data_IF_480939712748
#
_entry.id   IF_480939712748
#
_cell.length_a   1.000
_cell.length_b   1.000
_cell.length_c   1.000
_cell.angle_alpha   90.00
_cell.angle_beta   90.00
_cell.angle_gamma   90.00
#
_symmetry.space_group_name_H-M   'P 1'
#
loop_
_entity.id
_entity.type
_entity.pdbx_description
1 polymer ?
#
# COMPACT_ATOMS: atom_id res chain seq x y z
N UNK A 1 -9.96 17.20 22.76
CA UNK A 1 -9.41 15.66 22.90
C UNK A 1 -7.69 16.39 22.36
N UNK A 2 -7.34 17.19 22.87
CA UNK A 2 -5.73 17.66 22.71
C UNK A 2 -4.87 17.14 24.08
N UNK A 3 -4.99 17.15 24.94
CA UNK A 3 -4.62 16.24 26.29
C UNK A 3 -3.75 15.24 25.77
N UNK A 4 -4.23 14.25 25.57
CA UNK A 4 -4.46 13.11 25.16
C UNK A 4 -2.88 12.66 25.03
N UNK A 5 -1.99 13.33 23.91
CA UNK A 5 -0.72 12.63 23.34
C UNK A 5 0.53 13.23 23.90
N UNK A 6 0.14 14.26 25.26
CA UNK A 6 1.56 14.70 25.97
C UNK A 6 2.51 13.50 26.54
N UNK A 7 1.56 12.71 26.82
CA UNK A 7 1.76 11.44 27.27
C UNK A 7 2.34 10.28 26.55
N UNK A 8 2.51 10.35 25.68
CA UNK A 8 3.10 9.34 24.22
C UNK A 8 4.77 9.31 24.74
N UNK A 9 5.28 10.65 25.01
CA UNK A 9 6.45 10.77 25.73
C UNK A 9 6.74 10.79 27.51
N UNK A 10 5.50 10.21 28.06
CA UNK A 10 6.33 10.04 29.52
C UNK A 10 7.20 8.97 29.49
N UNK A 11 8.53 9.16 30.03
CA UNK A 11 9.45 8.56 31.04
C UNK A 11 10.25 7.17 30.59
N UNK A 12 9.65 6.57 30.35
CA UNK A 12 10.32 5.03 30.33
C UNK A 12 11.51 5.07 28.93
N UNK A 13 10.79 5.34 27.81
CA UNK A 13 11.69 5.39 27.11
C UNK A 13 12.34 6.95 26.88
N UNK A 14 11.50 7.54 27.13
CA UNK A 14 12.28 9.34 27.23
C UNK A 14 13.80 9.22 27.60
N UNK A 15 13.67 8.14 29.00
CA UNK A 15 14.75 8.78 29.89
C UNK A 15 15.77 8.16 29.65
N UNK A 16 15.94 6.93 28.42
CA UNK A 16 16.80 6.00 27.82
C UNK A 16 17.61 6.81 26.63
N UNK A 17 16.86 8.11 26.23
CA UNK A 17 17.27 9.40 25.29
C UNK A 17 17.81 10.40 26.04
N UNK A 18 17.84 10.02 26.87
CA UNK A 18 18.53 11.45 27.64
C UNK A 18 19.88 11.69 27.60
N UNK A 19 20.57 13.16 27.28
CA UNK A 19 22.19 13.13 27.16
C UNK A 19 22.44 12.56 25.73
N UNK A 20 21.81 12.17 25.03
CA UNK A 20 22.00 12.31 23.50
C UNK A 20 21.73 13.21 23.00
N UNK A 21 22.81 14.08 21.75
CA UNK A 21 22.60 15.19 20.75
C UNK A 21 21.45 14.93 19.89
N UNK A 22 21.51 16.36 19.15
CA UNK A 22 20.58 15.96 18.16
C UNK A 22 20.54 15.58 17.16
N UNK A 23 21.92 15.54 16.87
CA UNK A 23 22.92 14.64 15.84
C UNK A 23 22.25 13.09 15.56
N UNK A 24 22.78 12.79 16.95
CA UNK A 24 22.49 11.19 17.25
C UNK A 24 21.14 10.64 17.08
N UNK A 25 20.09 11.86 17.69
CA UNK A 25 19.01 11.32 17.77
C UNK A 25 18.26 11.45 17.02
N UNK A 26 18.25 12.11 15.50
CA UNK A 26 17.73 12.09 14.27
C UNK A 26 18.51 11.09 13.19
N UNK A 27 19.93 10.64 13.16
CA UNK A 27 20.24 9.02 13.19
C UNK A 27 19.49 7.85 13.57
N UNK A 28 19.07 7.97 14.76
CA UNK A 28 18.11 6.81 15.29
C UNK A 28 16.51 7.16 14.58
N UNK A 29 16.09 8.50 14.58
CA UNK A 29 14.95 8.31 14.09
C UNK A 29 14.99 7.94 12.71
N UNK A 30 15.93 8.08 11.87
CA UNK A 30 16.23 7.60 10.23
C UNK A 30 16.07 6.19 10.35
N UNK A 31 16.93 5.58 11.15
CA UNK A 31 17.02 4.11 11.25
C UNK A 31 15.96 3.36 11.72
N UNK A 32 14.62 4.08 12.65
CA UNK A 32 13.54 3.48 12.83
C UNK A 32 12.42 3.97 11.63
N UNK A 33 12.51 4.61 11.14
CA UNK A 33 11.81 5.01 9.98
C UNK A 33 12.19 4.05 8.64
N UNK A 34 13.12 3.35 8.54
CA UNK A 34 13.86 2.30 7.77
C UNK A 34 12.66 1.01 8.11
N UNK A 35 12.67 0.80 9.42
CA UNK A 35 12.21 -0.45 10.06
C UNK A 35 10.53 -0.57 10.60
N UNK A 36 10.14 0.81 10.02
CA UNK A 36 8.63 0.78 10.27
C UNK A 36 7.91 -0.36 9.33
N UNK A 37 6.65 -0.36 9.94
CA UNK A 37 5.91 -1.44 9.28
C UNK A 37 4.55 -1.05 8.90
N UNK A 38 4.33 0.26 9.67
CA UNK A 38 3.00 1.33 9.38
C UNK A 38 3.54 2.94 8.76
N UNK A 39 2.75 3.20 8.50
CA UNK A 39 2.92 5.09 7.91
C UNK A 39 4.37 5.43 7.32
N UNK A 40 4.43 3.73 6.43
CA UNK A 40 6.21 4.02 6.13
C UNK A 40 6.80 5.27 5.19
N UNK A 41 5.36 5.87 4.25
CA UNK A 41 5.37 7.02 3.66
C UNK A 41 5.76 8.18 4.72
N UNK A 42 5.31 8.70 5.43
CA UNK A 42 5.41 9.82 6.74
C UNK A 42 6.35 9.48 7.38
N UNK A 43 6.89 8.17 7.77
CA UNK A 43 8.16 7.89 8.17
C UNK A 43 9.24 8.30 7.40
N UNK A 44 9.49 7.79 6.23
CA UNK A 44 10.23 8.40 5.38
C UNK A 44 10.70 9.81 4.92
N UNK A 45 9.29 10.50 4.47
CA UNK A 45 8.87 11.75 5.06
C UNK A 45 9.92 12.78 5.83
N UNK A 46 9.53 12.20 6.79
CA UNK A 46 9.78 12.96 8.14
C UNK A 46 11.49 12.35 8.37
N UNK A 47 11.79 11.69 8.07
CA UNK A 47 13.27 11.49 8.00
C UNK A 47 14.05 12.00 7.49
N UNK A 48 13.67 12.04 5.93
CA UNK A 48 14.62 13.00 5.14
C UNK A 48 14.54 14.25 5.74
N UNK A 49 12.97 15.14 6.16
CA UNK A 49 13.18 16.54 6.40
C UNK A 49 14.36 16.18 7.73
N UNK A 50 14.01 15.90 8.52
CA UNK A 50 15.40 15.82 9.65
C UNK A 50 16.48 15.34 8.98
N UNK A 51 17.24 14.65 8.59
CA UNK A 51 18.26 14.40 7.94
C UNK A 51 18.77 15.94 7.30
N UNK A 52 18.06 16.61 6.70
CA UNK A 52 18.47 18.49 5.86
C UNK A 52 18.72 18.88 7.27
N UNK A 53 18.06 18.72 8.37
CA UNK A 53 17.99 19.30 9.90
C UNK A 53 19.40 18.94 10.47
N UNK A 54 19.70 17.81 10.51
CA UNK A 54 20.87 17.14 10.85
C UNK A 54 22.32 17.46 10.34
N UNK A 55 22.05 17.75 9.07
CA UNK A 55 23.21 18.05 8.31
C UNK A 55 23.58 19.83 8.44
N UNK A 56 22.35 20.83 8.69
CA UNK A 56 22.22 21.62 9.47
C UNK A 56 23.28 22.30 10.21
N UNK A 57 22.76 21.20 11.51
CA UNK A 57 23.07 20.80 13.10
C UNK A 57 24.72 20.75 12.87
N UNK A 58 25.06 19.83 12.08
CA UNK A 58 26.34 19.76 11.79
C UNK A 58 27.18 20.76 11.55
N UNK A 59 26.93 21.58 10.66
CA UNK A 59 27.25 22.48 10.30
C UNK A 59 27.32 23.75 11.05
N UNK A 60 26.60 24.16 11.58
CA UNK A 60 26.54 25.05 12.87
C UNK A 60 27.30 24.85 13.94
N UNK A 61 28.04 23.59 14.30
CA UNK A 61 28.62 23.04 15.85
C UNK A 61 27.94 22.75 16.63
N UNK A 62 26.66 22.71 16.53
CA UNK A 62 25.20 22.81 17.91
C UNK A 62 26.37 22.67 19.47
N UNK A 63 27.35 21.78 19.23
CA UNK A 63 27.99 21.79 20.95
C UNK A 63 28.78 23.01 21.33
N UNK A 64 29.26 24.19 20.26
CA UNK A 64 30.00 25.32 20.38
C UNK A 64 28.73 25.93 20.58
N UNK A 65 27.49 26.33 20.35
CA UNK A 65 26.19 26.88 20.52
C UNK A 65 25.89 26.60 21.96
N UNK A 66 25.69 25.48 22.58
CA UNK A 66 24.86 24.82 23.61
C UNK A 66 25.75 25.41 24.88
N UNK A 67 27.11 26.42 24.71
CA UNK A 67 27.31 26.87 25.73
C UNK A 67 27.32 28.28 25.97
N UNK A 68 26.54 29.00 25.27
CA UNK A 68 26.02 30.03 25.18
C UNK A 68 24.50 30.42 25.53
N UNK A 69 24.41 31.15 26.58
CA UNK A 69 22.80 30.74 27.65
C UNK A 69 21.45 31.65 26.96
N UNK A 70 21.93 32.31 25.35
CA UNK A 70 20.61 32.46 24.90
C UNK A 70 20.29 31.18 23.64
N UNK A 71 21.29 30.53 23.50
CA UNK A 71 20.68 29.20 22.29
C UNK A 71 20.28 28.55 22.73
N UNK A 72 21.08 27.96 24.73
CA UNK A 72 20.95 26.61 25.01
C UNK A 72 19.81 26.35 24.87
N UNK A 73 18.72 27.20 25.71
CA UNK A 73 17.31 26.58 25.80
C UNK A 73 16.45 26.36 24.54
N UNK A 74 16.53 26.89 23.54
CA UNK A 74 16.17 26.52 22.21
C UNK A 74 16.59 25.13 21.61
N UNK A 75 18.15 24.55 21.98
CA UNK A 75 18.38 23.62 21.72
C UNK A 75 18.09 22.57 22.05
N UNK A 76 18.15 22.84 23.46
CA UNK A 76 17.77 21.74 24.42
C UNK A 76 15.33 21.61 23.89
N UNK A 77 15.29 22.04 24.04
CA UNK A 77 13.23 22.40 23.28
C UNK A 77 13.84 21.44 22.01
N UNK A 78 14.69 21.96 21.34
CA UNK A 78 14.69 21.04 19.61
C UNK A 78 15.30 19.33 20.15
N UNK A 79 15.88 18.90 21.04
CA UNK A 79 16.68 17.98 21.89
C UNK A 79 15.18 17.20 21.88
N UNK A 80 14.32 17.50 23.46
CA UNK A 80 13.14 17.14 23.70
C UNK A 80 12.33 16.84 22.26
N UNK A 81 11.95 17.45 21.42
CA UNK A 81 11.20 17.42 20.13
C UNK A 81 11.71 16.41 19.73
N UNK A 82 12.64 16.80 18.81
CA UNK A 82 13.73 15.53 18.47
C UNK A 82 13.34 13.67 19.50
N UNK A 83 13.24 13.68 20.77
CA UNK A 83 12.96 12.59 21.44
C UNK A 83 11.43 11.85 21.41
N UNK A 84 10.55 13.21 21.68
CA UNK A 84 9.09 12.37 21.05
C UNK A 84 9.24 12.65 20.01
N UNK A 85 9.84 12.71 18.68
CA UNK A 85 9.48 12.37 17.49
C UNK A 85 9.95 10.91 17.36
N UNK A 86 11.13 10.36 18.31
CA UNK A 86 11.75 9.10 17.56
C UNK A 86 10.67 8.03 18.59
N UNK A 87 9.67 8.51 19.56
CA UNK A 87 9.10 7.48 20.26
C UNK A 87 7.73 7.76 18.83
N UNK A 88 7.63 8.93 18.27
CA UNK A 88 6.44 8.62 17.64
C UNK A 88 6.64 8.00 15.90
N UNK A 89 8.00 7.82 15.82
CA UNK A 89 8.39 6.91 14.53
C UNK A 89 8.80 5.58 15.08
N UNK A 90 9.27 5.48 15.56
CA UNK A 90 9.49 3.86 16.78
C UNK A 90 7.75 3.41 17.02
N UNK A 91 7.01 3.99 17.33
CA UNK A 91 5.34 3.72 17.81
C UNK A 91 4.86 2.71 16.31
N UNK A 92 5.92 3.10 14.73
CA UNK A 92 5.49 2.36 13.85
C UNK A 92 5.42 1.21 13.42
N UNK A 93 6.78 1.05 14.31
CA UNK A 93 7.46 -0.17 14.36
C UNK A 93 6.42 -1.50 14.77
N UNK A 94 6.41 -1.36 16.21
CA UNK A 94 6.50 -2.45 17.15
C UNK A 94 4.83 -2.63 17.80
N UNK A 95 3.90 -1.48 17.60
CA UNK A 95 2.58 -1.26 18.33
C UNK A 95 1.48 -2.62 17.83
N UNK A 96 0.54 -2.52 18.38
CA UNK A 96 -0.62 -3.02 17.50
C UNK A 96 -0.94 -2.85 15.86
N UNK A 97 -0.74 -3.31 15.06
CA UNK A 97 -1.39 -2.99 12.97
C UNK A 97 -2.68 -2.51 13.79
N UNK A 98 -3.48 -3.21 14.24
CA UNK A 98 -5.27 -2.76 14.32
C UNK A 98 -5.31 -1.49 14.94
N UNK A 99 -4.20 -1.38 16.15
CA UNK A 99 -4.44 0.21 16.96
C UNK A 99 -4.07 1.15 16.07
N UNK A 100 -2.87 0.84 15.45
CA UNK A 100 -2.18 1.93 14.71
C UNK A 100 -2.86 2.26 13.27
N UNK A 101 -3.81 1.58 12.81
CA UNK A 101 -4.52 1.79 12.08
C UNK A 101 -5.98 2.66 12.24
N UNK A 102 -6.23 2.50 13.60
CA UNK A 102 -7.73 2.93 14.19
C UNK A 102 -6.83 4.28 14.17
N UNK A 103 -5.87 4.49 14.54
CA UNK A 103 -5.38 5.95 15.01
C UNK A 103 -4.61 7.09 14.06
N UNK A 104 -4.92 6.36 12.53
CA UNK A 104 -3.84 6.46 11.76
C UNK A 104 -4.15 8.05 11.42
N UNK A 105 -5.46 8.83 11.67
CA UNK A 105 -5.56 10.31 11.78
C UNK A 105 -4.94 10.97 12.75
N UNK A 106 -4.85 10.57 13.58
CA UNK A 106 -3.85 10.80 14.97
C UNK A 106 -2.64 11.45 14.58
N UNK A 107 -2.08 9.84 13.89
CA UNK A 107 -0.16 9.97 13.61
C UNK A 107 -0.28 10.39 12.80
N UNK A 108 -0.91 10.87 12.01
CA UNK A 108 -0.67 11.92 10.69
C UNK A 108 -0.39 13.18 11.08
N UNK A 109 -1.50 13.51 12.26
CA UNK A 109 -1.35 15.04 12.29
C UNK A 109 -0.27 15.04 13.87
N UNK A 110 0.55 13.74 14.41
CA UNK A 110 1.28 14.30 15.08
C UNK A 110 2.55 14.58 14.35
N UNK A 111 2.79 13.96 13.37
CA UNK A 111 3.92 13.85 12.24
C UNK A 111 3.75 15.60 11.89
N UNK A 112 2.70 15.71 11.53
CA UNK A 112 2.70 17.45 10.84
C UNK A 112 2.81 18.22 12.65
N UNK A 113 2.24 18.20 13.60
CA UNK A 113 2.38 18.63 14.96
C UNK A 113 4.01 18.79 14.92
N UNK A 114 4.98 17.62 15.29
CA UNK A 114 6.42 17.54 15.51
C UNK A 114 7.30 17.94 14.28
N UNK A 115 6.84 18.03 12.75
CA UNK A 115 7.69 18.82 11.88
C UNK A 115 7.11 20.50 12.34
N UNK A 116 6.66 20.83 12.91
CA UNK A 116 6.20 22.11 13.23
C UNK A 116 6.86 22.61 14.41
N UNK A 117 6.78 22.24 15.29
CA UNK A 117 7.93 21.90 16.87
C UNK A 117 9.01 22.43 16.43
N UNK A 118 9.77 20.89 15.88
CA UNK A 118 10.99 21.20 15.21
C UNK A 118 11.39 22.33 14.43
N UNK A 119 10.64 22.69 13.32
CA UNK A 119 10.96 23.50 12.32
C UNK A 119 10.75 25.24 13.05
N UNK A 120 10.36 25.16 14.09
CA UNK A 120 10.40 26.32 15.14
C UNK A 120 11.57 26.89 15.67
N UNK A 121 11.66 25.88 16.46
CA UNK A 121 12.86 25.64 17.16
C UNK A 121 14.40 25.79 16.28
N UNK A 122 13.98 25.50 15.49
CA UNK A 122 15.05 25.46 14.29
C UNK A 122 15.46 26.74 13.80
N UNK A 123 14.05 27.76 13.54
CA UNK A 123 14.28 29.04 13.48
C UNK A 123 15.20 29.58 14.13
N UNK A 124 14.60 29.53 15.68
CA UNK A 124 15.38 30.12 17.04
C UNK A 124 16.90 30.52 16.81
N UNK A 125 17.05 29.03 16.55
CA UNK A 125 18.47 28.67 16.68
C UNK A 125 19.91 29.80 15.94
N UNK A 126 19.53 29.90 14.31
CA UNK A 126 20.19 30.70 13.25
C UNK A 126 19.93 32.13 13.90
N UNK A 127 18.56 32.50 13.84
CA UNK A 127 18.05 33.97 14.48
C UNK A 127 19.25 34.83 15.46
N UNK A 128 19.42 33.82 16.75
CA UNK A 128 20.44 34.03 17.59
C UNK A 128 21.79 34.34 17.36
N UNK A 129 22.08 33.62 16.12
CA UNK A 129 23.25 33.42 16.13
C UNK A 129 24.35 33.76 14.52
N UNK A 130 23.18 34.12 13.45
CA UNK A 130 23.83 34.41 12.52
C UNK A 130 23.12 35.57 12.00
N UNK A 131 23.49 36.47 12.44
CA UNK A 131 23.44 38.26 11.58
C UNK A 131 23.86 37.82 10.28
N UNK A 132 25.28 37.28 10.11
CA UNK A 132 26.44 37.27 9.33
C UNK A 132 26.39 35.72 8.40
N UNK A 133 25.60 35.00 8.50
CA UNK A 133 26.16 34.23 7.34
C UNK A 133 25.23 33.53 6.74
N UNK A 134 25.22 34.31 5.14
CA UNK A 134 24.52 34.01 4.12
C UNK A 134 24.32 32.15 3.72
N UNK A 135 25.32 31.45 3.81
CA UNK A 135 25.05 29.87 3.25
C UNK A 135 24.19 29.55 4.54
N UNK A 136 24.09 29.45 5.76
CA UNK A 136 22.95 29.06 6.90
C UNK A 136 21.98 29.54 6.27
N UNK A 137 21.24 30.84 5.63
CA UNK A 137 20.22 31.66 5.60
C UNK A 137 19.70 30.64 4.61
N UNK A 138 20.53 30.53 3.56
CA UNK A 138 19.55 29.63 2.16
C UNK A 138 19.32 28.20 2.73
N UNK A 139 20.44 27.32 3.30
CA UNK A 139 19.84 26.38 3.69
C UNK A 139 18.25 26.45 4.60
N UNK A 140 18.34 27.07 5.46
CA UNK A 140 16.87 27.63 6.41
C UNK A 140 15.87 27.81 5.55
N UNK A 141 16.33 28.40 4.55
CA UNK A 141 15.04 28.76 3.81
C UNK A 141 14.86 27.28 2.86
N UNK A 142 15.77 26.77 2.21
CA UNK A 142 15.29 25.19 2.06
C UNK A 142 14.73 24.37 3.33
N UNK A 143 14.77 24.09 4.16
CA UNK A 143 14.20 23.61 4.75
C UNK A 143 12.82 23.66 5.31
N UNK A 144 12.59 25.49 5.17
CA UNK A 144 11.70 25.84 5.44
C UNK A 144 10.20 25.18 3.86
N UNK A 145 11.14 25.53 3.06
CA UNK A 145 10.00 25.29 2.06
C UNK A 145 10.02 23.44 1.94
N UNK A 146 10.44 22.78 2.41
CA UNK A 146 9.94 21.33 2.90
C UNK A 146 8.92 20.70 3.73
N UNK A 147 7.80 21.65 3.20
CA UNK A 147 6.66 21.12 4.09
C UNK A 147 6.35 19.75 3.30
N UNK A 148 6.49 18.90 4.08
CA UNK A 148 6.51 17.63 3.97
C UNK A 148 4.36 17.44 4.12
N UNK A 149 3.82 16.90 3.27
CA UNK A 149 2.82 16.58 3.25
C UNK A 149 2.60 15.07 3.76
N UNK A 150 2.01 14.99 4.98
CA UNK A 150 1.39 13.35 5.34
C UNK A 150 -0.23 13.39 5.25
N UNK A 151 -0.51 12.20 4.68
CA UNK A 151 -1.48 11.47 4.08
C UNK A 151 -1.61 10.00 5.16
N UNK A 152 -2.91 9.59 5.41
CA UNK A 152 -3.06 8.36 5.46
C UNK A 152 -3.37 7.61 4.06
N UNK A 153 -2.99 6.32 3.99
CA UNK A 153 -3.58 5.61 2.60
C UNK A 153 -5.17 5.37 2.51
N UNK A 154 -5.14 5.48 1.05
CA UNK A 154 -7.05 5.81 1.01
C UNK A 154 -7.05 3.87 1.68
N UNK A 155 -6.42 3.22 1.27
CA UNK A 155 -6.23 1.94 1.96
C UNK A 155 -6.71 1.55 3.65
N UNK A 156 -6.21 2.64 3.94
CA UNK A 156 -6.17 2.32 5.48
C UNK A 156 -7.21 2.74 5.77
N UNK A 157 -7.26 3.86 5.45
CA UNK A 157 -8.85 5.19 5.54
C UNK A 157 -9.73 3.99 5.26
N UNK A 158 -10.45 3.30 4.28
CA UNK A 158 -11.31 2.45 4.41
C UNK A 158 -11.54 1.15 5.38
N UNK A 159 -10.04 0.85 5.95
CA UNK A 159 -9.89 -0.42 6.62
C UNK A 159 -10.32 0.21 7.84
N UNK A 160 -9.72 1.75 8.11
CA UNK A 160 -10.36 2.17 9.49
C UNK A 160 -11.58 2.47 9.76
N UNK A 161 -12.65 2.76 8.59
CA UNK A 161 -14.15 3.24 8.86
C UNK A 161 -15.22 1.33 9.07
N UNK A 162 -14.36 0.78 8.44
CA UNK A 162 -14.72 -0.74 8.97
C UNK A 162 -14.36 -1.36 10.04
N UNK A 163 -13.19 -1.04 10.71
CA UNK A 163 -12.81 -1.33 12.18
C UNK A 163 -13.48 -0.51 13.01
N UNK A 164 -13.85 0.45 13.20
CA UNK A 164 -14.39 1.17 13.59
C UNK A 164 -16.16 1.09 13.30
N UNK A 165 -16.62 0.86 12.70
CA UNK A 165 -18.35 0.31 12.31
C UNK A 165 -18.75 -0.43 13.60
N UNK A 166 -19.80 0.89 14.52
CA UNK A 166 -20.20 -0.41 15.42
C UNK A 166 -20.75 -1.57 15.93
N UNK A 167 -21.66 -1.66 14.62
CA UNK A 167 -22.29 -3.33 14.31
C UNK A 167 -21.19 -4.10 13.27
N UNK A 168 -20.23 -4.87 13.59
CA UNK A 168 -19.43 -5.73 12.91
C UNK A 168 -20.21 -7.04 12.04
N UNK A 169 -19.82 -6.70 10.88
CA UNK A 169 -20.51 -7.14 9.75
C UNK A 169 -19.66 -8.47 9.38
N UNK A 170 -20.59 -9.99 8.67
CA UNK A 170 -19.49 -10.76 8.35
C UNK A 170 -18.58 -10.40 7.36
N UNK A 171 -19.08 -9.09 6.32
CA UNK A 171 -17.68 -8.62 5.66
C UNK A 171 -16.54 -7.97 5.82
N UNK A 172 -16.72 -7.15 7.27
CA UNK A 172 -15.75 -6.34 7.54
C UNK A 172 -15.04 -7.84 8.96
N UNK A 173 -15.01 -9.07 9.08
CA UNK A 173 -14.36 -10.40 9.38
C UNK A 173 -13.56 -10.23 7.92
N UNK A 174 -13.74 -10.56 6.79
CA UNK A 174 -13.36 -10.66 6.05
C UNK A 174 -12.37 -9.68 5.43
N UNK A 175 -12.92 -8.35 5.42
CA UNK A 175 -11.74 -7.44 5.23
C UNK A 175 -10.78 -7.49 6.26
N UNK A 176 -10.78 -7.34 7.65
CA UNK A 176 -9.98 -7.77 8.38
C UNK A 176 -8.92 -8.58 8.35
N UNK A 177 -9.66 -9.76 7.82
CA UNK A 177 -9.14 -11.20 7.50
C UNK A 177 -7.94 -11.20 6.81
N UNK A 178 -8.08 -10.41 5.44
CA UNK A 178 -7.55 -9.98 4.27
C UNK A 178 -6.60 -8.67 4.90
N UNK A 179 -6.41 -7.84 5.53
CA UNK A 179 -5.52 -7.34 6.38
C UNK A 179 -4.57 -7.71 7.03
N UNK A 180 -5.13 -8.56 7.94
CA UNK A 180 -3.63 -8.91 9.46
C UNK A 180 -3.41 -10.08 7.99
N UNK A 181 -3.76 -10.75 6.87
CA UNK A 181 -2.43 -11.56 6.05
C UNK A 181 -1.65 -10.88 5.58
N UNK A 182 -1.80 -9.95 5.10
CA UNK A 182 -1.00 -9.03 4.35
C UNK A 182 -0.11 -8.05 5.53
N UNK A 183 -0.42 -8.32 6.98
CA UNK A 183 0.12 -7.60 7.96
C UNK A 183 1.24 -8.42 8.72
N UNK A 184 0.98 -9.97 8.50
CA UNK A 184 1.54 -10.99 9.30
C UNK A 184 1.69 -11.93 8.13
N UNK A 185 2.30 -11.96 7.01
CA UNK A 185 2.42 -13.03 5.92
C UNK A 185 2.90 -14.12 6.30
N UNK A 186 3.76 -14.56 7.30
CA UNK A 186 4.21 -16.10 8.01
C UNK A 186 3.39 -16.73 9.16
N UNK A 187 2.13 -15.93 9.66
CA UNK A 187 1.31 -16.27 10.13
C UNK A 187 0.20 -16.68 10.01
N UNK A 188 -0.68 -18.20 10.52
CA UNK A 188 -1.86 -18.23 10.44
C UNK A 188 -3.02 -16.93 10.81
N UNK A 189 -4.08 -16.81 10.10
CA UNK A 189 -4.53 -15.61 10.74
C UNK A 189 -5.10 -15.87 11.80
N UNK A 190 -5.76 -16.99 12.43
CA UNK A 190 -6.37 -16.69 14.15
C UNK A 190 -4.52 -16.60 14.74
N UNK A 191 -3.48 -17.03 14.64
CA UNK A 191 -2.03 -16.87 15.15
C UNK A 191 -1.89 -15.18 15.35
N UNK A 192 -2.50 -14.77 13.96
CA UNK A 192 -1.73 -13.28 13.73
C UNK A 192 -3.21 -12.67 14.07
N UNK A 193 -3.97 -13.26 14.66
CA UNK A 193 -5.29 -12.41 15.37
C UNK A 193 -5.31 -12.66 17.07
N UNK A 194 -4.60 -13.57 17.46
CA UNK A 194 -4.22 -13.76 18.76
C UNK A 194 -3.15 -12.88 19.08
N UNK A 195 -2.39 -12.59 18.22
CA UNK A 195 -1.11 -11.55 18.81
C UNK A 195 -0.99 -10.44 18.72
N UNK A 196 -2.16 -10.01 17.38
CA UNK A 196 -2.81 -9.09 17.74
C UNK A 196 -3.47 -8.23 18.92
N UNK A 197 -4.55 -9.43 19.41
CA UNK A 197 -5.35 -9.07 20.52
C UNK A 197 -4.46 -8.64 21.77
N UNK A 198 -3.19 -9.75 22.27
CA UNK A 198 -1.83 -9.57 22.57
C UNK A 198 -1.81 -8.17 23.27
N UNK A 199 -0.95 -7.58 21.52
CA UNK A 199 -0.56 -6.28 21.74
C UNK A 199 -1.83 -5.07 21.81
N UNK A 200 -3.27 -5.59 21.61
CA UNK A 200 -4.37 -4.54 21.70
C UNK A 200 -4.24 -4.32 23.47
N UNK A 201 -4.03 -5.24 24.05
CA UNK A 201 -4.33 -5.90 25.69
C UNK A 201 -2.91 -5.13 26.76
N UNK A 202 -1.90 -4.61 26.21
CA UNK A 202 -0.67 -3.96 26.47
C UNK A 202 -0.94 -3.00 26.40
N UNK A 203 -1.50 -2.38 24.77
CA UNK A 203 -1.57 -0.54 24.67
C UNK A 203 -2.52 -0.26 25.61
N UNK A 204 -3.91 -1.15 25.65
CA UNK A 204 -4.60 -0.79 26.76
C UNK A 204 -4.19 -0.50 28.11
N UNK A 205 -3.43 -1.58 28.71
CA UNK A 205 -2.88 -1.32 29.76
C UNK A 205 -2.26 0.02 30.03
N UNK A 206 -1.24 0.48 28.75
CA UNK A 206 -0.18 1.58 28.83
C UNK A 206 -1.48 2.85 28.77
N UNK A 207 -2.26 2.89 27.92
CA UNK A 207 -3.73 3.90 28.00
C UNK A 207 -4.30 4.29 29.68
N UNK A 208 -4.62 3.19 30.11
CA UNK A 208 -4.88 3.09 31.30
C UNK A 208 -3.71 3.51 32.59
N UNK A 209 -2.36 3.53 32.34
CA UNK A 209 -1.76 3.75 33.52
C UNK A 209 -1.55 5.61 32.89
N UNK A 210 -2.21 5.92 31.57
CA UNK A 210 -1.57 7.38 31.31
C UNK A 210 -2.85 8.03 31.60
N UNK A 211 -4.35 7.15 31.99
CA UNK A 211 -5.72 8.20 32.07
C UNK A 211 -6.13 8.06 30.57
N UNK A 212 -6.05 7.75 29.93
CA UNK A 212 -6.57 8.40 28.36
C UNK A 212 -7.65 7.55 28.12
N UNK A 213 -8.87 7.66 28.85
CA UNK A 213 -10.39 7.35 28.81
C UNK A 213 -10.84 7.41 27.10
N UNK A 214 -10.09 8.16 26.34
CA UNK A 214 -10.67 8.18 24.43
C UNK A 214 -9.89 7.34 24.10
N UNK A 215 -8.42 6.72 24.43
CA UNK A 215 -7.81 5.79 23.78
C UNK A 215 -8.25 4.65 24.42
N UNK A 216 -8.94 4.43 25.78
CA UNK A 216 -8.88 2.95 25.80
C UNK A 216 -10.61 2.43 25.67
N UNK A 217 -11.59 3.72 25.31
CA UNK A 217 -12.56 3.18 24.42
C UNK A 217 -12.40 2.88 23.24
N UNK A 218 -11.29 3.64 22.10
CA UNK A 218 -10.97 2.80 21.12
C UNK A 218 -10.30 1.29 20.94
N UNK A 219 -9.50 0.86 21.99
CA UNK A 219 -8.54 -0.44 22.16
C UNK A 219 -9.74 -0.92 22.56
N UNK A 220 -10.41 -1.26 23.49
CA UNK A 220 -11.97 -1.79 24.04
C UNK A 220 -12.48 -2.23 22.86
N UNK A 221 -12.84 -1.15 22.03
CA UNK A 221 -13.36 -1.75 21.24
C UNK A 221 -12.89 -2.67 19.63
N UNK A 222 -11.80 -2.18 19.55
CA UNK A 222 -10.96 -2.85 18.90
C UNK A 222 -10.42 -4.43 19.15
N UNK A 223 -10.42 -4.65 20.92
CA UNK A 223 -11.05 -5.68 21.43
C UNK A 223 -11.59 -6.75 21.09
N UNK A 224 -13.23 -6.08 21.05
CA UNK A 224 -14.16 -6.33 20.92
C UNK A 224 -14.40 -7.27 19.61
N UNK A 225 -14.25 -6.53 18.46
CA UNK A 225 -14.21 -6.87 16.69
C UNK A 225 -13.35 -8.25 17.06
N UNK A 226 -11.98 -8.14 17.41
CA UNK A 226 -11.25 -9.20 17.52
C UNK A 226 -11.97 -10.40 18.18
N UNK A 227 -12.55 -10.18 18.81
CA UNK A 227 -13.12 -11.70 19.76
C UNK A 227 -14.50 -12.02 18.95
N UNK A 228 -15.16 -11.06 18.72
CA UNK A 228 -16.27 -11.52 17.59
C UNK A 228 -15.63 -12.29 16.52
N UNK A 229 -14.82 -11.67 15.95
CA UNK A 229 -14.30 -12.71 14.51
C UNK A 229 -13.35 -13.93 15.06
N UNK A 230 -12.43 -13.82 16.21
CA UNK A 230 -12.16 -14.90 16.64
C UNK A 230 -13.33 -16.08 16.72
N UNK A 231 -14.67 -15.56 17.43
CA UNK A 231 -15.67 -16.53 17.70
C UNK A 231 -16.60 -17.11 16.45
N UNK A 232 -16.24 -16.62 15.59
CA UNK A 232 -17.38 -16.55 14.81
C UNK A 232 -16.32 -17.95 13.47
N UNK A 233 -15.41 -18.08 13.45
CA UNK A 233 -14.23 -19.08 12.94
C UNK A 233 -15.29 -20.12 13.41
N UNK A 234 -15.04 -21.55 12.91
CA UNK A 234 -15.28 -22.80 13.34
C UNK A 234 -14.20 -23.41 14.05
N UNK A 235 -14.69 -23.82 15.26
CA UNK A 235 -13.84 -24.06 16.07
C UNK A 235 -13.63 -25.72 15.71
N UNK A 236 -11.81 -26.04 15.43
CA UNK A 236 -11.32 -27.28 14.98
C UNK A 236 -11.30 -27.70 16.34
N UNK A 237 -12.17 -28.32 16.93
CA UNK A 237 -11.86 -29.25 18.86
C UNK A 237 -11.73 -30.69 18.12
N UNK A 238 -10.32 -31.17 18.79
CA UNK A 238 -9.94 -32.38 18.26
C UNK A 238 -10.98 -33.91 19.21
N UNK A 239 -11.26 -34.03 18.46
CA UNK A 239 -11.38 -35.78 19.06
C UNK A 239 -11.37 -36.60 17.98
N UNK A 240 -10.34 -37.11 18.06
CA UNK A 240 -9.65 -38.73 17.24
C UNK A 240 -10.97 -39.59 17.21
N UNK A 241 -11.44 -39.93 15.66
CA UNK A 241 -11.63 -41.29 14.49
C UNK A 241 -11.36 -40.58 13.39
N UNK A 242 -10.56 -41.75 12.91
CA UNK A 242 -10.16 -42.31 11.97
C UNK A 242 -11.14 -42.18 10.87
N UNK A 243 -10.79 -41.75 9.26
CA UNK A 243 -11.33 -42.01 8.09
C UNK A 243 -10.60 -41.35 7.04
N UNK A 244 -9.65 -42.51 6.93
CA UNK A 244 -8.78 -41.68 5.23
C UNK A 244 -9.19 -41.34 4.13
N UNK A 245 -9.10 -40.13 4.00
CA UNK A 245 -8.80 -39.33 2.33
C UNK A 245 -7.86 -38.41 2.96
N UNK A 246 -6.53 -38.52 1.58
CA UNK A 246 -5.30 -37.60 1.50
C UNK A 246 -5.65 -36.61 0.70
N UNK A 247 -5.05 -35.56 0.24
CA UNK A 247 -3.86 -35.10 -0.84
C UNK A 247 -4.23 -33.61 0.24
N UNK A 248 -3.03 -33.09 0.87
CA UNK A 248 -1.81 -32.64 0.20
C UNK A 248 -1.67 -31.32 -0.95
N UNK A 249 -1.56 -29.96 -1.11
CA UNK A 249 0.08 -30.19 -0.74
C UNK A 249 0.10 -28.57 -0.41
N UNK A 250 0.93 -28.07 0.83
CA UNK A 250 1.76 -26.38 0.87
C UNK A 250 2.59 -25.82 -0.35
N UNK A 251 3.42 -24.94 0.10
CA UNK A 251 4.67 -24.69 -0.28
C UNK A 251 4.62 -23.75 -1.44
N UNK A 252 5.89 -23.12 -1.30
CA UNK A 252 6.46 -22.31 -0.61
C UNK A 252 6.75 -20.46 -1.18
N UNK A 253 7.35 -19.28 -0.03
CA UNK A 253 7.20 -17.88 -0.98
C UNK A 253 9.03 -18.42 -0.46
N UNK A 254 9.71 -18.30 -1.82
CA UNK A 254 11.11 -17.71 -1.11
C UNK A 254 11.49 -16.28 -2.56
N UNK A 255 12.22 -15.86 -2.27
CA UNK A 255 13.29 -14.74 -2.93
C UNK A 255 14.53 -15.63 -3.71
N UNK A 256 15.19 -14.73 -4.71
CA UNK A 256 16.07 -14.83 -4.92
C UNK A 256 16.67 -15.60 -6.24
N UNK A 257 17.08 -14.97 -7.22
CA UNK A 257 18.80 -15.07 -8.58
C UNK A 257 18.40 -16.46 -9.22
N UNK A 258 19.18 -16.10 -10.20
CA UNK A 258 20.17 -16.80 -11.17
C UNK A 258 19.40 -17.69 -12.55
N UNK A 259 19.38 -16.97 -14.06
CA UNK A 259 19.69 -17.59 -14.89
C UNK A 259 20.08 -19.37 -14.99
N UNK A 260 19.10 -19.78 -16.11
CA UNK A 260 19.80 -20.60 -17.50
C UNK A 260 18.60 -21.10 -18.37
N UNK A 261 18.58 -21.30 -19.70
CA UNK A 261 18.41 -21.80 -20.57
C UNK A 261 18.39 -23.08 -21.06
N UNK A 262 16.78 -23.50 -21.45
CA UNK A 262 17.00 -24.00 -23.17
C UNK A 262 16.09 -25.52 -23.09
N UNK A 263 14.95 -25.15 -24.04
CA UNK A 263 14.86 -26.17 -24.88
C UNK A 263 14.00 -27.44 -24.69
N UNK A 264 12.37 -27.72 -24.84
CA UNK A 264 11.48 -28.63 -25.79
C UNK A 264 12.63 -29.69 -26.22
N UNK A 265 11.54 -30.82 -26.64
CA UNK A 265 9.99 -31.22 -26.35
C UNK A 265 9.93 -32.74 -26.35
N UNK A 266 8.53 -33.08 -26.23
CA UNK A 266 7.90 -34.54 -26.78
C UNK A 266 8.02 -35.87 -26.19
N UNK A 267 7.15 -36.91 -25.47
CA UNK A 267 5.33 -37.07 -26.01
C UNK A 267 5.10 -37.90 -25.76
N UNK A 268 3.86 -38.17 -25.46
CA UNK A 268 2.88 -39.54 -25.44
C UNK A 268 1.87 -39.20 -23.67
N UNK A 269 0.41 -39.21 -24.68
CA UNK A 269 -0.14 -39.96 -25.59
C UNK A 269 -0.92 -40.66 -24.85
N UNK A 270 -2.32 -40.68 -24.41
CA UNK A 270 -3.50 -41.70 -24.17
C UNK A 270 -4.97 -41.29 -23.87
N UNK A 271 -5.72 -41.26 -25.25
CA UNK A 271 -6.94 -40.64 -25.25
C UNK A 271 -8.00 -41.36 -23.92
N UNK A 272 -9.02 -40.97 -23.05
CA UNK A 272 -10.18 -41.38 -22.95
C UNK A 272 -11.08 -40.53 -22.43
N UNK A 273 -12.09 -40.00 -24.22
CA UNK A 273 -13.12 -39.38 -24.17
C UNK A 273 -14.36 -40.52 -23.24
N UNK A 274 -15.16 -39.82 -23.03
CA UNK A 274 -16.57 -39.83 -22.58
C UNK A 274 -17.62 -39.06 -22.07
N UNK A 275 -17.86 -37.76 -22.20
CA UNK A 275 -18.54 -37.26 -21.49
C UNK A 275 -19.57 -36.43 -20.50
N UNK A 276 -19.01 -35.67 -20.31
CA UNK A 276 -20.88 -34.85 -18.98
C UNK A 276 -20.20 -33.32 -19.60
N UNK A 277 -20.91 -32.94 -20.35
CA UNK A 277 -20.90 -31.21 -20.24
C UNK A 277 -21.78 -30.26 -19.68
N UNK A 278 -21.38 -28.94 -20.51
CA UNK A 278 -22.07 -27.80 -19.89
C UNK A 278 -21.29 -26.82 -18.25
N UNK A 279 -20.46 -26.89 -18.09
CA UNK A 279 -20.53 -25.38 -17.18
C UNK A 279 -18.95 -24.89 -17.04
N UNK A 280 -18.38 -24.84 -18.24
CA UNK A 280 -17.07 -23.50 -18.59
C UNK A 280 -17.41 -22.45 -19.18
N UNK A 281 -18.62 -22.60 -19.66
CA UNK A 281 -18.62 -20.77 -20.35
C UNK A 281 -18.69 -19.81 -19.34
N UNK A 282 -19.16 -19.78 -18.21
CA UNK A 282 -19.86 -18.66 -17.73
C UNK A 282 -19.71 -17.78 -16.57
N UNK A 283 -18.18 -17.88 -16.63
CA UNK A 283 -17.01 -17.20 -15.56
C UNK A 283 -15.80 -16.82 -16.69
N UNK A 284 -15.34 -15.58 -15.78
CA UNK A 284 -14.06 -14.78 -16.28
C UNK A 284 -12.86 -16.11 -16.43
N UNK A 285 -12.14 -16.81 -17.36
CA UNK A 285 -10.95 -17.17 -17.93
C UNK A 285 -9.76 -16.65 -17.44
N UNK A 286 -9.59 -15.42 -17.69
CA UNK A 286 -8.89 -14.43 -16.87
C UNK A 286 -9.00 -13.98 -15.90
N UNK A 287 -8.20 -14.04 -15.08
CA UNK A 287 -8.34 -13.49 -13.39
C UNK A 287 -7.50 -12.03 -13.71
N UNK A 288 -8.37 -11.03 -12.70
CA UNK A 288 -8.66 -9.32 -13.00
C UNK A 288 -7.13 -8.96 -12.46
N UNK A 289 -6.13 -9.51 -11.53
CA UNK A 289 -5.45 -9.18 -11.46
C UNK A 289 -4.13 -10.26 -11.86
N UNK A 290 -4.53 -10.95 -12.95
CA UNK A 290 -3.07 -11.97 -13.61
C UNK A 290 -2.44 -10.90 -14.74
N UNK A 291 -2.12 -9.51 -14.61
CA UNK A 291 -1.40 -8.84 -15.24
C UNK A 291 -0.09 -9.61 -15.22
N UNK A 292 0.69 -9.91 -14.38
CA UNK A 292 1.34 -10.15 -13.81
C UNK A 292 2.09 -11.44 -14.85
N UNK A 293 1.40 -12.20 -15.17
CA UNK A 293 1.30 -13.38 -16.08
C UNK A 293 1.79 -12.89 -17.43
N UNK A 294 1.63 -11.93 -17.85
CA UNK A 294 2.35 -11.21 -18.95
C UNK A 294 2.76 -9.66 -18.72
N UNK A 295 4.04 -9.46 -18.44
CA UNK A 295 4.03 -8.32 -18.47
C UNK A 295 4.25 -7.63 -19.45
N UNK A 296 4.28 -7.92 -20.56
CA UNK A 296 4.62 -6.93 -21.72
C UNK A 296 3.15 -6.99 -22.52
N UNK A 297 2.57 -7.84 -22.04
CA UNK A 297 0.81 -6.69 -22.93
C UNK A 297 0.38 -5.87 -21.93
N UNK A 298 0.94 -5.69 -20.40
CA UNK A 298 0.10 -5.00 -19.46
C UNK A 298 1.09 -4.06 -19.86
N UNK A 299 2.99 -3.81 -19.63
CA UNK A 299 3.15 -2.42 -20.69
C UNK A 299 2.91 -1.97 -21.47
N UNK A 300 2.46 -2.40 -22.63
CA UNK A 300 1.91 -2.50 -23.81
C UNK A 300 0.42 -1.43 -24.05
N UNK A 301 -0.41 -2.19 -22.89
CA UNK A 301 -1.52 -1.31 -22.98
C UNK A 301 -1.69 0.02 -21.69
N UNK A 302 -0.94 -0.58 -20.76
CA UNK A 302 -0.57 1.37 -20.14
C UNK A 302 0.37 2.46 -20.87
N UNK A 303 1.13 1.83 -21.69
CA UNK A 303 1.50 3.13 -22.56
C UNK A 303 0.64 3.28 -23.74
N UNK A 304 0.18 2.34 -24.39
CA UNK A 304 -1.04 2.74 -25.46
C UNK A 304 -2.42 1.34 -24.82
N UNK A 305 -3.07 2.25 -24.26
CA UNK A 305 -4.30 1.81 -23.79
C UNK A 305 -5.38 1.48 -24.93
N UNK A 306 -4.91 2.82 -25.73
CA UNK A 306 -6.61 3.28 -27.11
C UNK A 306 -6.29 2.09 -27.97
N UNK A 307 -4.93 1.56 -28.23
CA UNK A 307 -4.88 0.26 -29.23
C UNK A 307 -5.68 -1.30 -28.40
N UNK A 308 -5.12 -1.46 -27.05
CA UNK A 308 -6.02 -2.14 -26.56
C UNK A 308 -7.55 -2.19 -26.56
N UNK A 309 -7.76 -1.47 -26.16
CA UNK A 309 -8.88 -1.06 -25.62
C UNK A 309 -9.68 -0.83 -27.20
N UNK A 310 -9.04 -0.51 -28.86
CA UNK A 310 -9.65 -0.56 -30.12
C UNK A 310 -10.43 -1.55 -30.12
N UNK A 311 -9.62 -3.14 -29.99
CA UNK A 311 -9.75 -4.41 -30.47
C UNK A 311 -11.15 -4.51 -29.13
N UNK A 312 -11.13 -4.67 -27.93
CA UNK A 312 -11.89 -4.92 -26.97
C UNK A 312 -13.31 -4.16 -27.50
N UNK A 313 -13.64 -3.28 -28.10
CA UNK A 313 -14.17 -2.30 -27.71
C UNK A 313 -14.96 -2.90 -29.55
N UNK A 314 -14.24 -3.39 -29.85
CA UNK A 314 -14.77 -3.76 -31.34
C UNK A 314 -15.17 -5.05 -31.55
N UNK A 315 -14.74 -5.70 -30.75
CA UNK A 315 -15.26 -7.40 -30.50
C UNK A 315 -16.60 -7.26 -29.48
N UNK A 316 -16.80 -6.01 -28.68
CA UNK A 316 -17.72 -5.72 -27.69
C UNK A 316 -19.21 -4.86 -28.48
N UNK A 317 -19.05 -4.41 -29.62
CA UNK A 317 -19.80 -3.75 -30.33
C UNK A 317 -20.51 -3.82 -31.56
N UNK A 318 -19.37 -5.50 -31.80
CA UNK A 318 -19.63 -5.95 -33.30
C UNK A 318 -19.24 -4.78 -34.74
N UNK A 319 -18.29 -4.03 -34.15
CA UNK A 319 -18.18 -2.98 -35.02
C UNK A 319 -16.65 -2.74 -35.45
N UNK A 320 -15.90 -2.36 -36.02
CA UNK A 320 -14.70 -2.10 -36.41
C UNK A 320 -14.71 -0.65 -35.67
N UNK A 321 -13.44 -0.65 -34.95
CA UNK A 321 -13.02 0.89 -33.86
C UNK A 321 -11.72 1.02 -34.48
N UNK A 322 -11.11 1.90 -34.77
CA UNK A 322 -9.81 2.20 -35.56
C UNK A 322 -8.95 2.70 -33.82
N UNK A 323 -7.65 2.45 -33.43
CA UNK A 323 -6.63 3.13 -32.48
C UNK A 323 -7.23 4.77 -31.96
N UNK A 324 -7.65 5.69 -33.36
CA UNK A 324 -7.46 6.65 -33.49
C UNK A 324 -9.02 7.12 -33.17
N UNK A 325 -10.04 6.31 -33.29
CA UNK A 325 -11.51 6.99 -32.59
C UNK A 325 -11.63 6.23 -31.50
N UNK A 326 -10.63 5.19 -30.86
CA UNK A 326 -10.73 4.76 -29.56
C UNK A 326 -10.04 5.44 -28.57
N UNK A 327 -8.89 6.81 -29.38
CA UNK A 327 -8.47 7.27 -28.51
C UNK A 327 -9.17 9.00 -28.13
N UNK A 328 -9.97 9.18 -29.25
CA UNK A 328 -10.93 9.83 -29.51
C UNK A 328 -11.82 10.23 -28.15
N UNK A 329 -12.40 9.29 -28.11
CA UNK A 329 -13.40 8.79 -27.49
C UNK A 329 -12.84 8.60 -25.79
N UNK A 330 -11.97 7.64 -25.91
CA UNK A 330 -11.21 7.64 -24.50
C UNK A 330 -11.19 9.10 -23.65
N UNK A 331 -10.32 9.79 -24.26
CA UNK A 331 -10.12 11.41 -24.27
C UNK A 331 -11.49 12.44 -24.16
N UNK A 332 -12.28 12.09 -25.03
CA UNK A 332 -13.32 12.78 -24.86
C UNK A 332 -14.45 12.59 -23.45
N UNK A 333 -14.36 11.34 -22.77
CA UNK A 333 -14.68 10.85 -21.59
C UNK A 333 -13.86 11.38 -20.23
N UNK A 334 -12.77 11.45 -20.32
CA UNK A 334 -11.72 11.38 -19.77
C UNK A 334 -11.55 12.98 -18.87
N UNK A 335 -12.06 14.30 -20.12
CA UNK A 335 -12.31 15.06 -20.01
C UNK A 335 -13.47 15.50 -19.05
N UNK A 336 -14.16 14.78 -19.02
CA UNK A 336 -15.43 14.75 -18.08
C UNK A 336 -15.64 13.83 -16.78
N UNK A 337 -14.43 13.08 -16.68
CA UNK A 337 -13.49 12.00 -15.43
C UNK A 337 -14.90 11.16 -15.61
N UNK A 338 -15.44 10.80 -16.83
CA UNK A 338 -16.17 9.65 -16.98
C UNK A 338 -15.83 8.49 -17.60
N UNK A 339 -14.35 8.65 -18.29
CA UNK A 339 -13.62 7.54 -18.99
C UNK A 339 -13.80 5.30 -18.18
N UNK A 340 -13.86 6.11 -16.98
CA UNK A 340 -14.53 4.77 -16.45
C UNK A 340 -15.78 4.23 -16.62
N UNK A 341 -16.67 4.92 -16.97
CA UNK A 341 -17.58 4.71 -16.94
C UNK A 341 -18.13 4.20 -18.42
N UNK A 342 -17.45 5.16 -19.12
CA UNK A 342 -17.56 4.62 -20.46
C UNK A 342 -16.90 3.27 -20.95
N UNK A 343 -15.98 2.68 -20.49
CA UNK A 343 -14.89 1.47 -20.22
C UNK A 343 -15.91 0.44 -19.55
N UNK A 344 -16.46 0.66 -18.74
CA UNK A 344 -17.16 -0.12 -18.01
C UNK A 344 -18.23 -0.65 -18.63
N UNK A 345 -19.13 0.37 -19.69
CA UNK A 345 -20.22 0.29 -20.69
C UNK A 345 -19.54 -0.83 -21.90
N UNK A 346 -18.24 -0.74 -21.98
CA UNK A 346 -17.79 -1.28 -23.18
C UNK A 346 -17.80 -2.88 -22.37
N UNK A 347 -16.97 -2.78 -21.29
CA UNK A 347 -16.96 -4.22 -20.40
C UNK A 347 -18.49 -4.89 -20.19
N UNK A 348 -19.30 -4.38 -20.07
CA UNK A 348 -20.48 -4.70 -19.68
C UNK A 348 -21.36 -5.48 -21.26
N UNK A 349 -20.67 -4.54 -22.26
CA UNK A 349 -21.07 -4.94 -23.77
C UNK A 349 -20.46 -6.65 -24.18
N UNK A 350 -18.98 -5.92 -23.85
CA UNK A 350 -18.05 -7.75 -24.18
C UNK A 350 -18.23 -8.79 -23.38
N UNK A 351 -19.22 -8.49 -22.39
CA UNK A 351 -19.45 -9.81 -21.13
C UNK A 351 -20.77 -10.31 -21.21
N UNK A 352 -21.51 -9.76 -22.16
CA UNK A 352 -22.72 -9.95 -22.72
C UNK A 352 -22.56 -10.77 -24.10
N UNK A 353 -21.53 -10.18 -24.82
CA UNK A 353 -21.12 -10.89 -26.18
C UNK A 353 -20.38 -12.45 -26.20
N UNK A 354 -20.30 -12.32 -24.88
CA UNK A 354 -19.33 -13.44 -24.35
C UNK A 354 -19.87 -14.49 -23.53
N UNK A 355 -20.60 -14.31 -23.32
CA UNK A 355 -21.70 -15.12 -22.52
C UNK A 355 -21.12 -14.78 -20.77
N UNK A 356 -20.43 -13.99 -20.19
CA UNK A 356 -19.98 -13.77 -19.30
C UNK A 356 -20.86 -13.50 -17.87
N UNK A 357 -21.06 -14.18 -16.91
CA UNK A 357 -22.01 -13.59 -15.83
C UNK A 357 -20.99 -12.45 -14.91
N UNK A 358 -21.56 -11.34 -14.31
CA UNK A 358 -21.10 -10.31 -13.73
C UNK A 358 -22.15 -9.14 -13.52
N UNK A 359 -22.09 -8.28 -12.38
CA UNK A 359 -22.96 -7.51 -12.38
C UNK A 359 -22.08 -6.17 -13.10
N UNK A 360 -22.93 -4.83 -12.84
CA UNK A 360 -22.49 -3.31 -12.50
C UNK A 360 -21.64 -3.20 -12.21
N UNK A 361 -21.68 -3.31 -10.93
CA UNK A 361 -21.35 -2.59 -10.05
C UNK A 361 -19.64 -3.42 -9.86
N UNK A 362 -19.81 -4.48 -10.32
CA UNK A 362 -18.61 -5.57 -10.34
C UNK A 362 -17.56 -4.85 -11.69
N UNK A 363 -18.11 -4.70 -12.72
CA UNK A 363 -17.69 -3.96 -13.99
C UNK A 363 -16.97 -2.67 -13.71
N UNK A 364 -17.58 -1.66 -13.07
CA UNK A 364 -17.30 -0.31 -12.63
C UNK A 364 -16.14 -0.06 -11.65
N UNK A 365 -16.46 -1.07 -10.73
CA UNK A 365 -14.96 -1.35 -9.27
C UNK A 365 -13.81 -1.78 -10.34
N UNK A 366 -13.88 -2.71 -11.39
CA UNK A 366 -12.91 -3.25 -12.02
C UNK A 366 -11.96 -2.13 -12.85
N UNK A 367 -12.71 -1.16 -13.72
CA UNK A 367 -12.18 -0.25 -14.44
C UNK A 367 -11.67 1.23 -13.54
N UNK A 368 -12.52 1.50 -12.17
CA UNK A 368 -12.12 1.93 -11.37
C UNK A 368 -11.13 2.23 -10.41
N UNK A 369 -10.79 0.44 -10.03
CA UNK A 369 -9.44 0.30 -9.28
C UNK A 369 -8.23 0.09 -10.54
N UNK A 370 -8.69 -0.65 -11.43
CA UNK A 370 -7.29 -0.87 -12.57
C UNK A 370 -7.78 -0.84 -13.80
N UNK A 371 -8.17 0.16 -14.59
CA UNK A 371 -8.69 0.11 -16.05
C UNK A 371 -7.06 -0.54 -16.74
N UNK A 372 -5.91 -0.78 -16.88
CA UNK A 372 -5.01 -1.43 -17.20
C UNK A 372 -5.52 -2.32 -16.89
N UNK A 373 -5.53 -3.13 -16.06
CA UNK A 373 -6.13 -4.39 -15.57
C UNK A 373 -7.25 -4.97 -16.11
N UNK A 374 -7.96 -4.08 -15.91
CA UNK A 374 -9.52 -4.59 -16.61
C UNK A 374 -9.15 -4.62 -17.83
N UNK A 375 -8.26 -3.92 -18.46
CA UNK A 375 -8.73 -3.76 -19.57
C UNK A 375 -7.23 -5.37 -20.11
N UNK A 376 -6.18 -5.81 -19.36
CA UNK A 376 -5.65 -6.84 -20.15
C UNK A 376 -6.13 -7.93 -19.78
N UNK A 377 -7.51 -7.80 -18.88
CA UNK A 377 -8.02 -9.28 -19.13
C UNK A 377 -8.98 -9.30 -19.38
N UNK A 378 -9.81 -8.38 -20.27
CA UNK A 378 -10.75 -8.20 -21.13
C UNK A 378 -10.35 -8.83 -22.37
N UNK A 379 -8.65 -8.36 -22.88
CA UNK A 379 -7.86 -8.03 -24.22
C UNK A 379 -7.61 -10.22 -24.08
N UNK A 380 -7.31 -10.58 -22.83
CA UNK A 380 -6.80 -12.24 -22.73
C UNK A 380 -8.10 -12.45 -22.76
N UNK A 381 -9.75 -12.56 -22.60
CA UNK A 381 -10.54 -13.19 -22.54
C UNK A 381 -11.04 -13.30 -23.55
N UNK A 382 -11.06 -12.34 -25.04
CA UNK A 382 -10.84 -12.04 -26.17
C UNK A 382 -10.12 -13.15 -26.62
N UNK A 383 -8.52 -13.51 -26.35
CA UNK A 383 -7.48 -13.80 -27.29
C UNK A 383 -7.88 -15.58 -26.37
N UNK A 384 -8.03 -16.17 -25.69
CA UNK A 384 -8.42 -17.13 -25.13
C UNK A 384 -9.68 -18.08 -25.57
N UNK A 385 -10.90 -17.03 -25.83
CA UNK A 385 -11.93 -17.32 -26.52
C UNK A 385 -11.67 -17.49 -28.45
N UNK A 386 -10.81 -16.69 -28.67
CA UNK A 386 -10.27 -17.16 -30.00
C UNK A 386 -10.77 -16.44 -31.20
N UNK A 387 -11.31 -15.23 -31.06
CA UNK A 387 -12.64 -14.59 -31.87
C UNK A 387 -11.39 -13.22 -33.14
N UNK A 388 -10.89 -13.10 -32.39
CA UNK A 388 -8.95 -12.52 -32.46
C UNK A 388 -8.37 -12.54 -32.96
N UNK A 389 -8.12 -14.14 -34.16
CA UNK A 389 -6.69 -14.67 -34.75
C UNK A 389 -5.62 -13.64 -35.07
N UNK A 390 -4.35 -14.21 -35.08
CA UNK A 390 -3.29 -13.63 -35.12
C UNK A 390 -3.21 -12.52 -36.53
N UNK A 391 -3.54 -11.09 -36.48
CA UNK A 391 -3.36 -10.48 -37.46
C UNK A 391 -2.04 -10.76 -38.13
N UNK A 392 -1.67 -11.58 -38.98
CA UNK A 392 -0.74 -11.68 -40.05
C UNK A 392 -0.43 -10.59 -40.33
N UNK A 393 0.94 -9.97 -40.29
CA UNK A 393 1.43 -8.88 -40.32
C UNK A 393 1.89 -9.06 -41.80
N UNK A 394 1.27 -9.22 -43.27
CA UNK A 394 1.99 -9.10 -44.42
C UNK A 394 3.43 -8.17 -44.48
N UNK A 395 4.35 -8.76 -43.97
CA UNK A 395 5.37 -8.25 -44.37
C UNK A 395 5.73 -9.04 -45.57
N UNK A 396 5.43 -8.40 -46.41
CA UNK A 396 6.34 -9.17 -47.96
C UNK A 396 8.08 -8.90 -47.83
N UNK A 397 8.43 -9.75 -48.43
CA UNK A 397 10.01 -9.27 -48.29
C UNK A 397 10.27 -8.57 -49.62
N UNK A 398 10.76 -8.12 -49.75
CA UNK A 398 10.97 -6.83 -51.13
C UNK A 398 11.92 -8.30 -52.39
N UNK A 399 11.35 -8.03 -53.58
CA UNK A 399 11.31 -9.59 -54.65
C UNK A 399 12.92 -9.23 -54.62
N UNK A 400 13.55 -10.40 -54.50
CA UNK A 400 14.83 -10.92 -54.92
C UNK A 400 15.81 -10.22 -55.83
N UNK A 401 16.27 -9.30 -56.17
CA UNK A 401 17.30 -8.98 -56.71
C UNK A 401 18.51 -9.93 -57.32
N UNK A 402 18.09 -10.94 -58.24
CA UNK A 402 19.36 -11.74 -58.83
C UNK A 402 20.27 -10.85 -59.66
N UNK A 403 21.45 -10.40 -59.25
CA UNK A 403 22.40 -9.96 -60.53
C UNK A 403 22.93 -10.78 -61.31
N UNK A 404 22.91 -10.29 -62.86
CA UNK A 404 23.05 -11.18 -63.57
C UNK A 404 24.48 -11.28 -63.90
N UNK A 405 25.33 -12.45 -63.99
CA UNK A 405 26.66 -12.18 -64.14
C UNK A 405 27.23 -12.23 -65.60
#
# INVERSE_FOLDING_TARGET
MAAAWEHFGEIANVAQLTGLDAVRLIGMIVKAASTARMHKKNCRKFAQHLKMIGNLLEQLRISELKKYPETREPLDQLEDALRRSYILVNSCQDRSYLYLLAMGWNIVYQFRKAQGEIDRYLKLVPLITLVDNARVRERLEYIEKDQCEYTLDEEDKKVQDVIMNPEPSKNDAVILKKTLSCSYPNLAFNEALKKENEKLKLELQRSQANMDVGQCEVIQRLIGVTETVSSSLPEKNSKKAESNYSDEKSYPCENGDAYKASSSPASSGLDLKSSRGSSQHDEWHADLLGCCAEPILCMKTFFHPCGTFSKIASVATDRHITSAEACNELLAYSLILSCCCYTCCIRRKLRKTLNITGGLCDDFLSHLLCCCCALVQEWREVEMRGIYGPMKTKTSPPPSQHMES
#
